data_IF_909969537465
#
_entry.id   IF_909969537465
#
_cell.length_a   1.000
_cell.length_b   1.000
_cell.length_c   1.000
_cell.angle_alpha   90.00
_cell.angle_beta   90.00
_cell.angle_gamma   90.00
#
_symmetry.space_group_name_H-M   'P 1'
#
loop_
_entity.id
_entity.type
_entity.pdbx_description
1 polymer ?
#
# COMPACT_ATOMS: atom_id res chain seq x y z
N UNK A 1 -16.59 12.53 7.03
CA UNK A 1 -16.44 11.56 6.46
C UNK A 1 -14.68 12.04 6.08
N UNK A 2 -13.81 10.64 6.62
CA UNK A 2 -12.41 10.58 6.12
C UNK A 2 -12.44 9.93 4.66
N UNK A 3 -11.48 10.40 3.86
CA UNK A 3 -11.37 9.52 2.57
C UNK A 3 -10.49 8.80 2.42
N UNK A 4 -10.42 7.37 2.37
CA UNK A 4 -9.76 6.72 1.99
C UNK A 4 -9.36 5.62 0.54
N UNK A 5 -8.08 5.71 0.31
CA UNK A 5 -7.82 5.12 -0.87
C UNK A 5 -6.90 3.94 -0.40
N UNK A 6 -6.95 2.73 -1.04
CA UNK A 6 -6.33 1.79 -1.06
C UNK A 6 -5.49 0.96 -2.46
N UNK A 7 -4.27 0.22 -2.43
CA UNK A 7 -4.00 0.00 -3.51
C UNK A 7 -3.29 -1.62 -3.12
N UNK A 8 -3.46 -2.84 -4.56
CA UNK A 8 -2.72 -3.95 -4.32
C UNK A 8 -0.96 -3.57 -4.92
N UNK A 9 0.06 -3.97 -4.27
CA UNK A 9 1.06 -3.56 -5.29
C UNK A 9 2.06 -5.00 -4.89
N UNK A 10 2.55 -5.34 -5.94
CA UNK A 10 4.03 -6.51 -6.04
C UNK A 10 4.62 -5.69 -5.28
N UNK A 11 5.64 -6.98 -3.87
CA UNK A 11 6.85 -6.92 -3.57
C UNK A 11 7.34 -6.53 -4.65
N UNK A 12 8.07 -7.25 -5.32
CA UNK A 12 8.97 -6.81 -6.24
C UNK A 12 9.10 -5.69 -7.35
N UNK A 13 8.26 -4.85 -6.99
CA UNK A 13 7.44 -3.55 -7.63
C UNK A 13 8.40 -2.42 -6.79
N UNK A 14 9.34 -1.78 -7.65
CA UNK A 14 10.18 -0.67 -7.03
C UNK A 14 8.72 0.41 -6.19
N UNK A 15 7.68 0.45 -6.74
CA UNK A 15 6.79 1.76 -6.28
C UNK A 15 6.24 1.07 -4.75
N UNK A 16 6.74 -0.07 -4.46
CA UNK A 16 6.13 -0.89 -2.88
C UNK A 16 6.83 0.56 -1.81
N UNK A 17 8.40 0.37 -1.97
CA UNK A 17 9.06 1.20 -1.33
C UNK A 17 8.91 2.85 -0.90
N UNK A 18 8.10 3.15 -2.60
CA UNK A 18 7.72 4.87 -2.60
C UNK A 18 6.35 4.71 -2.03
N UNK A 19 5.34 3.97 -1.97
CA UNK A 19 3.94 3.72 -0.89
C UNK A 19 3.89 3.97 0.42
N UNK A 20 5.15 3.23 0.83
CA UNK A 20 5.23 2.90 2.08
C UNK A 20 6.14 4.36 2.92
N UNK A 21 6.32 4.95 2.03
CA UNK A 21 7.29 6.23 2.41
C UNK A 21 5.52 7.63 2.49
N UNK A 22 4.84 7.32 1.77
CA UNK A 22 3.89 8.20 1.30
C UNK A 22 2.40 8.08 1.91
N UNK A 23 2.71 7.81 3.54
CA UNK A 23 1.65 7.41 4.17
C UNK A 23 0.68 6.67 4.00
N UNK A 24 0.60 5.30 3.26
CA UNK A 24 0.23 4.04 2.63
C UNK A 24 0.64 3.25 3.58
N UNK A 25 -0.30 2.72 4.60
CA UNK A 25 0.11 1.59 5.39
C UNK A 25 -0.33 -0.01 5.30
N UNK A 26 0.39 -1.01 5.02
CA UNK A 26 0.08 -2.38 4.57
C UNK A 26 -0.75 -2.92 5.92
N UNK A 27 -1.74 -3.35 5.30
CA UNK A 27 -3.22 -3.97 6.05
C UNK A 27 -3.09 -5.87 5.32
N UNK A 28 -2.54 -5.76 4.33
CA UNK A 28 -2.10 -7.12 4.28
C UNK A 28 -1.49 -7.73 2.91
N UNK A 29 -0.69 -8.87 3.22
CA UNK A 29 0.41 -9.30 2.41
C UNK A 29 -0.18 -11.05 2.03
N UNK A 30 0.69 -11.34 0.71
CA UNK A 30 0.22 -12.67 0.32
C UNK A 30 1.70 -12.90 -0.19
N UNK A 31 2.54 -14.24 -0.55
CA UNK A 31 3.97 -14.11 -1.11
C UNK A 31 4.26 -13.09 -2.19
N UNK A 32 3.32 -12.48 -2.86
CA UNK A 32 3.80 -11.46 -4.31
C UNK A 32 3.03 -10.11 -3.69
N UNK A 33 2.03 -9.77 -3.30
CA UNK A 33 1.77 -8.43 -3.27
C UNK A 33 1.31 -8.23 -1.78
N UNK A 34 1.17 -6.70 -1.91
CA UNK A 34 1.13 -5.45 -0.24
C UNK A 34 -0.27 -5.38 -0.91
N UNK A 35 -1.25 -5.07 0.08
CA UNK A 35 -2.60 -4.21 -0.08
C UNK A 35 -2.20 -3.67 1.19
N UNK A 36 -2.19 -2.11 0.54
CA UNK A 36 -1.83 -0.80 1.33
C UNK A 36 -3.30 0.19 1.42
N UNK A 37 -3.33 1.07 2.43
CA UNK A 37 -4.23 1.84 2.81
C UNK A 37 -3.76 3.60 3.00
N UNK A 38 -4.15 4.11 2.55
CA UNK A 38 -3.94 5.64 2.63
C UNK A 38 -5.39 6.77 3.21
N UNK A 39 -5.12 6.81 4.94
CA UNK A 39 -5.85 7.95 4.78
C UNK A 39 -5.65 8.99 4.57
N UNK A 40 -6.75 10.13 3.71
CA UNK A 40 -6.49 11.49 3.14
C UNK A 40 -7.61 12.25 3.99
#
# INVERSE_FOLDING_TARGET
MLTSTSLSVQKTNDAARRYQQLSFTVVKENSEDYVMVCNL
#
